data_IF_202235818202
#
_entry.id   IF_202235818202
#
_cell.length_a   1.000
_cell.length_b   1.000
_cell.length_c   1.000
_cell.angle_alpha   90.00
_cell.angle_beta   90.00
_cell.angle_gamma   90.00
#
_symmetry.space_group_name_H-M   'P 1'
#
loop_
_entity.id
_entity.type
_entity.pdbx_description
1 polymer ?
#
# COMPACT_ATOMS: atom_id res chain seq x y z
N UNK A 1 9.59 -11.63 12.50
CA UNK A 1 8.51 -11.05 12.67
C UNK A 1 7.48 -12.14 12.31
N UNK A 2 6.51 -11.83 13.33
CA UNK A 2 5.12 -12.99 13.43
C UNK A 2 3.85 -12.94 12.43
N UNK A 3 3.53 -13.99 12.05
CA UNK A 3 2.43 -13.76 11.08
C UNK A 3 1.27 -12.77 11.05
N UNK A 4 1.07 -12.68 12.62
CA UNK A 4 -0.07 -11.68 12.92
C UNK A 4 0.56 -10.23 12.51
N UNK A 5 1.48 -9.56 12.68
CA UNK A 5 2.08 -8.23 12.44
C UNK A 5 2.40 -8.38 10.68
N UNK A 6 2.70 -9.54 10.52
CA UNK A 6 2.37 -9.36 8.86
C UNK A 6 1.21 -9.30 8.37
N UNK A 7 -0.47 -9.98 9.00
CA UNK A 7 -1.46 -9.66 8.93
C UNK A 7 -1.89 -7.89 8.88
N UNK A 8 -1.78 -7.83 10.05
CA UNK A 8 -1.55 -6.05 10.37
C UNK A 8 -1.45 -5.50 9.55
N UNK A 9 0.13 -5.04 9.03
CA UNK A 9 0.53 -4.13 8.42
C UNK A 9 0.29 -4.41 6.50
N UNK A 10 -0.63 -5.78 6.07
CA UNK A 10 -1.09 -5.77 4.96
C UNK A 10 -2.39 -5.40 5.21
N UNK A 11 -3.12 -5.52 6.18
CA UNK A 11 -4.21 -4.68 6.27
C UNK A 11 -4.31 -3.50 6.24
N UNK A 12 -3.01 -2.57 6.59
CA UNK A 12 -2.73 -1.61 6.74
C UNK A 12 -2.35 -0.98 5.32
N UNK A 13 -1.64 -1.54 4.76
CA UNK A 13 -1.91 -1.01 3.45
C UNK A 13 -2.83 -1.05 2.47
N UNK A 14 -4.13 -2.25 2.66
CA UNK A 14 -5.07 -2.41 2.31
C UNK A 14 -5.69 -1.07 2.25
N UNK A 15 -6.02 -0.72 3.72
CA UNK A 15 -6.83 0.21 3.94
C UNK A 15 -6.53 2.08 3.69
N UNK A 16 -5.08 1.79 3.38
CA UNK A 16 -4.08 3.02 2.81
C UNK A 16 -4.60 3.02 1.68
N UNK A 17 -4.65 2.19 1.11
CA UNK A 17 -4.78 2.15 -0.76
C UNK A 17 -6.20 2.25 -1.24
N UNK A 18 -7.13 1.78 0.07
CA UNK A 18 -8.91 2.09 -0.47
C UNK A 18 -9.29 3.47 0.30
N UNK A 19 -10.30 3.58 -0.94
CA UNK A 19 -10.65 5.01 -0.96
C UNK A 19 -11.95 4.62 -0.51
N UNK A 20 -12.69 3.78 -1.02
CA UNK A 20 -13.99 3.30 -0.84
C UNK A 20 -14.37 2.59 0.62
N UNK A 21 -13.55 2.11 0.97
CA UNK A 21 -13.86 1.35 2.60
C UNK A 21 -13.21 1.70 3.57
N UNK A 22 -12.46 2.80 3.21
CA UNK A 22 -12.07 4.23 4.55
C UNK A 22 -12.97 4.82 4.43
N UNK A 23 -13.98 5.30 3.74
CA UNK A 23 -14.93 6.15 3.45
C UNK A 23 -13.79 7.85 3.25
N UNK A 24 -13.03 7.39 2.14
CA UNK A 24 -11.68 8.52 2.08
C UNK A 24 -10.39 8.86 2.65
N UNK A 25 -10.53 8.42 4.37
CA UNK A 25 -9.92 8.50 5.16
C UNK A 25 -8.40 7.64 4.62
N UNK A 26 -8.54 6.65 4.50
CA UNK A 26 -7.15 5.56 4.19
C UNK A 26 -6.44 6.61 2.75
N UNK A 27 -7.13 7.26 1.68
CA UNK A 27 -5.89 7.58 0.84
C UNK A 27 -5.50 9.12 1.07
N UNK A 28 -6.59 10.02 2.22
CA UNK A 28 -5.98 11.23 2.53
C UNK A 28 -4.59 11.09 3.55
N UNK A 29 -4.89 10.15 4.23
CA UNK A 29 -4.24 9.70 5.75
C UNK A 29 -3.22 9.16 5.69
N UNK A 30 -3.92 7.42 5.63
CA UNK A 30 -3.50 6.77 5.89
C UNK A 30 -2.05 6.17 4.77
N UNK A 31 -2.73 7.01 3.72
CA UNK A 31 -1.89 6.80 2.23
C UNK A 31 -0.23 8.03 2.23
N UNK A 32 -0.37 8.62 3.61
CA UNK A 32 0.80 9.23 3.51
C UNK A 32 1.86 8.29 4.22
N UNK A 33 3.24 7.82 3.87
CA UNK A 33 4.30 7.59 4.27
C UNK A 33 4.56 7.63 5.95
N UNK A 34 4.70 8.96 6.62
CA UNK A 34 4.59 9.10 8.09
C UNK A 34 3.72 8.48 8.51
N UNK A 35 2.44 8.64 8.67
CA UNK A 35 1.48 7.87 8.79
C UNK A 35 1.14 6.81 8.99
N UNK A 36 1.53 5.64 7.54
CA UNK A 36 1.73 4.83 7.37
C UNK A 36 2.98 3.83 8.03
N UNK A 37 4.30 4.58 8.07
CA UNK A 37 5.46 4.38 8.99
C UNK A 37 5.14 4.43 10.54
N UNK A 38 4.45 5.09 10.87
CA UNK A 38 4.48 5.21 12.24
C UNK A 38 3.37 3.97 12.94
N UNK A 39 2.17 3.61 11.99
CA UNK A 39 1.85 2.78 11.93
C UNK A 39 2.15 0.99 12.54
N UNK A 40 3.03 1.00 11.44
CA UNK A 40 4.23 0.27 10.99
C UNK A 40 4.80 0.15 11.75
N UNK A 41 5.91 0.69 12.44
CA UNK A 41 6.33 1.10 13.96
C UNK A 41 5.42 0.48 15.02
N UNK A 42 4.21 1.07 15.23
CA UNK A 42 3.53 0.64 16.59
C UNK A 42 3.29 -0.52 16.33
N UNK A 43 3.05 -1.61 14.98
CA UNK A 43 2.94 -2.78 14.74
C UNK A 43 4.40 -3.65 15.48
N UNK A 44 5.52 -3.20 15.17
CA UNK A 44 6.56 -3.95 15.28
C UNK A 44 7.09 -3.59 16.38
N UNK A 45 6.83 -2.52 17.78
CA UNK A 45 6.78 -2.06 18.58
C UNK A 45 8.00 -1.32 18.49
N UNK A 46 8.59 -0.50 17.75
CA UNK A 46 9.07 1.12 17.51
C UNK A 46 8.45 2.20 16.52
N UNK A 47 7.60 2.89 17.72
CA UNK A 47 6.81 3.53 16.73
C UNK A 47 7.65 4.92 16.63
N UNK A 48 8.80 5.45 17.41
CA UNK A 48 9.60 6.41 17.03
C UNK A 48 10.10 5.89 15.41
N UNK A 49 10.90 5.26 15.55
CA UNK A 49 11.62 4.48 14.62
C UNK A 49 10.87 4.58 13.24
N UNK A 50 9.82 3.98 13.61
CA UNK A 50 8.95 3.49 12.09
C UNK A 50 8.27 4.67 11.07
N UNK A 51 7.99 6.09 12.24
CA UNK A 51 7.67 7.26 12.07
C UNK A 51 9.03 8.19 11.39
N UNK A 52 10.07 8.03 11.89
CA UNK A 52 11.34 8.58 11.55
C UNK A 52 11.49 8.21 10.35
N UNK A 53 11.36 6.78 10.03
CA UNK A 53 11.73 6.28 8.15
C UNK A 53 10.59 6.65 7.97
N UNK A 54 9.44 6.89 8.18
CA UNK A 54 8.17 7.33 7.21
C UNK A 54 8.41 9.00 7.03
N UNK A 55 8.77 9.54 8.10
CA UNK A 55 9.01 10.84 7.48
C UNK A 55 10.20 11.24 6.63
N UNK A 56 11.16 10.60 6.82
CA UNK A 56 11.97 10.58 5.21
C UNK A 56 11.35 10.14 3.98
N UNK A 57 11.09 8.91 3.99
CA UNK A 57 9.92 8.56 2.79
C UNK A 57 9.03 10.09 2.40
N UNK A 58 8.04 10.50 3.18
CA UNK A 58 7.86 11.74 3.47
C UNK A 58 8.32 12.45 2.02
N UNK A 59 9.09 12.97 2.34
CA UNK A 59 10.04 14.22 2.13
C UNK A 59 10.38 14.30 0.57
N UNK A 60 10.92 12.67 0.45
CA UNK A 60 10.39 12.06 -0.96
C UNK A 60 9.69 12.47 -1.93
N UNK A 61 8.52 11.92 -1.02
CA UNK A 61 6.96 11.78 -2.32
C UNK A 61 6.23 13.33 -2.06
N UNK A 62 6.83 14.17 -1.44
CA UNK A 62 6.14 15.38 -0.88
C UNK A 62 5.71 16.15 -2.59
N UNK A 63 6.45 15.98 -3.49
CA UNK A 63 5.73 16.26 -5.07
C UNK A 63 4.54 15.34 -5.24
N UNK A 64 4.27 14.36 -4.53
CA UNK A 64 3.20 13.40 -5.45
C UNK A 64 1.77 14.24 -5.39
N UNK A 65 1.67 14.52 -6.73
CA UNK A 65 0.53 14.78 -7.00
C UNK A 65 -0.26 13.76 -8.20
N UNK A 66 -1.12 13.00 -7.89
CA UNK A 66 -1.83 12.71 -8.89
C UNK A 66 -2.52 13.11 -9.67
N UNK A 67 -1.62 13.83 -10.51
CA UNK A 67 -2.25 14.41 -11.66
C UNK A 67 -2.17 13.57 -13.40
N UNK A 68 -2.91 13.10 -13.88
CA UNK A 68 -2.42 12.76 -15.47
C UNK A 68 -2.66 11.16 -14.87
N UNK A 69 -2.47 9.98 -14.40
CA UNK A 69 -2.19 8.91 -14.31
C UNK A 69 -0.59 8.75 -13.75
N UNK A 70 0.24 9.48 -13.93
CA UNK A 70 1.88 9.30 -13.82
C UNK A 70 2.03 8.97 -12.19
N UNK A 71 1.70 8.45 -11.96
CA UNK A 71 2.09 8.36 -10.03
C UNK A 71 3.56 7.81 -10.52
N UNK A 72 4.91 8.69 -9.32
CA UNK A 72 6.02 8.49 -9.66
C UNK A 72 6.34 7.04 -8.90
N UNK A 73 5.83 6.66 -7.91
CA UNK A 73 5.97 5.32 -6.61
C UNK A 73 4.92 5.05 -6.14
N UNK A 74 4.32 4.36 -5.15
CA UNK A 74 3.59 4.05 -4.56
C UNK A 74 3.86 4.76 -2.98
N UNK A 75 4.29 6.10 -2.13
CA UNK A 75 4.66 6.29 -1.69
C UNK A 75 3.74 5.58 0.11
N UNK A 76 2.78 4.97 0.24
CA UNK A 76 2.33 4.46 1.01
C UNK A 76 2.94 2.66 1.49
N UNK A 77 2.98 2.08 0.40
CA UNK A 77 3.95 0.93 0.41
C UNK A 77 5.53 1.09 0.34
N UNK A 78 5.84 2.08 0.27
CA UNK A 78 7.43 2.66 0.44
C UNK A 78 7.73 3.10 1.87
N UNK A 79 6.75 3.99 2.54
CA UNK A 79 6.71 4.14 3.89
C UNK A 79 6.77 3.17 4.75
N UNK A 80 5.72 1.74 4.42
CA UNK A 80 5.70 0.74 5.34
C UNK A 80 6.81 0.22 5.06
N UNK A 81 7.52 -0.16 4.22
CA UNK A 81 8.71 -0.86 3.83
C UNK A 81 9.76 -0.33 4.31
N UNK A 82 9.83 1.16 4.61
CA UNK A 82 11.06 1.88 5.38
C UNK A 82 10.76 1.91 6.29
N UNK A 83 9.58 1.51 7.18
CA UNK A 83 9.73 1.50 8.84
C UNK A 83 9.88 -0.20 9.04
N UNK A 84 9.46 -1.26 8.34
CA UNK A 84 9.75 -2.67 8.99
C UNK A 84 11.22 -2.58 8.08
N UNK A 85 11.98 -2.24 7.23
CA UNK A 85 13.68 -2.21 6.82
C UNK A 85 14.43 -1.79 8.21
N UNK A 86 14.18 -0.23 8.77
CA UNK A 86 14.55 0.56 9.64
C UNK A 86 14.52 -0.37 11.08
N UNK A 87 13.10 -0.87 11.20
CA UNK A 87 13.22 -1.91 12.79
C UNK A 87 13.76 -3.41 12.32
N UNK A 88 13.32 -4.01 11.38
CA UNK A 88 13.82 -5.37 11.21
C UNK A 88 15.38 -5.59 11.34
N UNK A 89 16.14 -4.54 10.34
CA UNK A 89 17.83 -4.72 9.92
C UNK A 89 18.37 -3.60 11.09
N UNK A 90 17.41 -2.75 12.05
CA UNK A 90 17.92 -1.89 12.93
C UNK A 90 19.50 -1.05 12.50
N UNK A 91 18.51 -0.22 11.24
CA UNK A 91 19.32 0.42 10.40
C UNK A 91 18.76 1.85 10.20
N UNK A 92 19.66 2.77 10.06
CA UNK A 92 19.34 3.81 10.19
C UNK A 92 17.70 3.99 9.24
N UNK A 93 16.70 5.54 9.36
CA UNK A 93 15.89 5.89 7.94
C UNK A 93 16.15 6.00 7.06
N UNK A 94 17.91 6.43 6.60
CA UNK A 94 18.30 6.92 5.41
C UNK A 94 18.56 5.75 4.84
N UNK A 95 19.19 4.69 5.33
CA UNK A 95 19.58 3.14 5.02
C UNK A 95 18.22 2.32 4.48
N UNK A 96 17.12 2.82 5.17
CA UNK A 96 16.13 2.35 5.11
C UNK A 96 15.09 2.67 3.84
N UNK A 97 15.03 3.83 3.29
CA UNK A 97 14.85 4.60 3.14
C UNK A 97 15.16 4.40 1.46
N UNK A 98 16.26 3.87 1.61
CA UNK A 98 17.29 3.40 -0.18
C UNK A 98 16.90 1.64 -0.35
N UNK A 99 16.57 1.23 0.54
CA UNK A 99 16.24 0.18 0.88
C UNK A 99 14.84 -0.04 0.09
N UNK A 100 13.54 0.49 0.70
CA UNK A 100 12.07 0.86 -0.09
C UNK A 100 12.43 1.41 -0.82
N UNK A 101 13.13 2.04 -1.24
CA UNK A 101 12.48 2.92 -2.88
C UNK A 101 12.03 1.93 -4.21
N UNK A 102 12.86 0.80 -4.10
CA UNK A 102 13.02 0.23 -4.81
C UNK A 102 10.95 -0.22 -5.33
N UNK A 103 10.38 -0.69 -3.66
CA UNK A 103 9.44 -1.77 -3.50
C UNK A 103 8.06 -0.43 -3.88
N UNK A 104 8.26 1.35 -3.99
CA UNK A 104 7.47 1.90 -4.19
C UNK A 104 6.91 1.46 -5.43
N UNK A 105 7.61 1.08 -6.46
CA UNK A 105 7.69 0.78 -8.11
C UNK A 105 6.49 -0.25 -7.86
N UNK A 106 6.84 -1.65 -7.59
CA UNK A 106 6.12 -2.32 -7.45
C UNK A 106 4.38 -2.35 -7.00
N UNK A 107 4.51 -1.63 -6.46
CA UNK A 107 2.58 -0.82 -5.86
C UNK A 107 2.10 -0.35 -6.65
N UNK A 108 2.98 0.40 -7.48
CA UNK A 108 2.94 1.17 -8.85
C UNK A 108 1.88 0.59 -9.60
N UNK A 109 2.83 -0.49 -10.32
CA UNK A 109 2.52 -1.56 -11.17
C UNK A 109 1.13 -2.45 -11.06
N UNK A 110 1.20 -2.94 -9.88
CA UNK A 110 -0.41 -3.43 -9.25
C UNK A 110 -1.68 -2.61 -9.58
N UNK A 111 -1.18 -0.68 -8.72
CA UNK A 111 -2.36 0.04 -9.64
C UNK A 111 -2.80 -0.18 -10.93
N UNK A 112 -1.69 0.01 -11.80
CA UNK A 112 -1.70 0.27 -12.92
C UNK A 112 -2.86 -0.92 -13.43
N UNK A 113 -2.45 -2.07 -13.22
CA UNK A 113 -3.20 -3.81 -13.53
C UNK A 113 -4.26 -3.63 -13.25
N UNK A 114 -4.81 -2.87 -11.90
CA UNK A 114 -5.73 -3.00 -11.13
C UNK A 114 -6.42 -1.76 -11.91
N UNK A 115 -6.41 -1.07 -11.88
CA UNK A 115 -7.07 -0.12 -13.02
C UNK A 115 -7.64 -1.02 -14.48
N UNK A 116 -6.56 -1.74 -15.36
CA UNK A 116 -7.01 -2.12 -16.22
C UNK A 116 -8.18 -3.11 -16.30
N UNK A 117 -8.14 -4.03 -15.58
CA UNK A 117 -8.57 -5.10 -14.68
C UNK A 117 -10.46 -4.50 -14.51
N UNK A 118 -10.50 -3.39 -13.73
CA UNK A 118 -11.77 -2.09 -13.80
C UNK A 118 -12.30 -1.76 -14.99
N UNK A 119 -11.87 -2.07 -15.61
CA UNK A 119 -12.49 -1.60 -16.72
C UNK A 119 -13.25 -3.04 -17.49
N UNK A 120 -13.11 -3.94 -17.11
CA UNK A 120 -13.73 -5.21 -17.61
C UNK A 120 -15.12 -5.07 -16.52
N UNK A 121 -14.99 -4.45 -15.01
CA UNK A 121 -16.48 -4.42 -14.34
C UNK A 121 -17.26 -3.23 -14.93
N UNK A 122 -16.88 -2.36 -15.60
CA UNK A 122 -17.59 -1.00 -15.64
C UNK A 122 -17.94 -1.80 -17.13
N UNK A 123 -17.48 -2.42 -17.97
CA UNK A 123 -18.15 -2.96 -19.27
C UNK A 123 -19.12 -4.18 -19.10
N UNK A 124 -19.19 -4.92 -17.97
CA UNK A 124 -19.66 -5.90 -17.47
C UNK A 124 -21.11 -5.22 -17.13
N UNK A 125 -21.27 -4.09 -16.08
CA UNK A 125 -22.38 -3.52 -15.42
C UNK A 125 -22.79 -2.56 -17.10
N UNK A 126 -22.04 -2.28 -18.07
CA UNK A 126 -23.08 -1.13 -19.09
C UNK A 126 -23.84 -2.44 -19.63
N UNK A 127 -23.30 -3.97 -20.26
CA UNK A 127 -23.55 -4.82 -20.84
C UNK A 127 -25.16 -5.83 -19.76
N UNK A 128 -25.45 -5.13 -18.99
CA UNK A 128 -26.59 -5.81 -17.47
C UNK A 128 -27.10 -4.80 -18.21
N UNK A 129 -28.48 -5.66 -18.38
CA UNK A 129 -30.06 -4.74 -18.39
C UNK A 129 -30.08 -4.40 -16.54
N UNK A 130 -29.72 -4.81 -16.06
CA UNK A 130 -29.77 -3.96 -14.58
C UNK A 130 -28.76 -2.88 -14.15
N UNK A 131 -28.26 -2.39 -15.18
CA UNK A 131 -27.68 -0.70 -14.89
C UNK A 131 -28.11 0.30 -13.37
N UNK A 132 -29.38 0.30 -13.71
CA UNK A 132 -29.30 1.40 -13.03
C UNK A 132 -30.37 0.76 -11.21
N UNK A 133 -29.87 -0.45 -11.31
CA UNK A 133 -30.42 -1.18 -9.92
C UNK A 133 -29.58 -0.54 -8.75
N UNK A 134 -29.80 -0.49 -7.79
CA UNK A 134 -28.73 -0.01 -6.65
C UNK A 134 -27.34 -0.91 -6.33
N UNK A 135 -28.13 -2.34 -6.52
CA UNK A 135 -27.21 -3.49 -6.05
C UNK A 135 -25.97 -3.81 -6.88
N UNK A 136 -26.55 -3.43 -8.19
CA UNK A 136 -25.55 -3.98 -9.27
C UNK A 136 -24.58 -3.14 -9.22
N UNK A 137 -24.89 -1.49 -9.37
CA UNK A 137 -24.07 -0.35 -9.27
C UNK A 137 -22.93 -0.55 -8.22
N UNK A 138 -23.22 -1.08 -6.76
CA UNK A 138 -22.58 -1.16 -6.00
C UNK A 138 -21.61 -2.61 -5.73
N UNK A 139 -22.02 -3.65 -6.49
CA UNK A 139 -21.37 -5.02 -6.83
C UNK A 139 -20.13 -4.31 -7.71
N UNK A 140 -20.26 -3.81 -8.69
CA UNK A 140 -19.28 -3.51 -9.57
C UNK A 140 -18.48 -2.08 -9.12
N UNK A 141 -18.79 -1.27 -8.86
CA UNK A 141 -18.21 0.00 -8.44
C UNK A 141 -17.33 -0.24 -7.14
N UNK A 142 -18.27 -0.81 -6.07
CA UNK A 142 -17.30 -0.66 -5.28
C UNK A 142 -16.69 -1.98 -4.02
N UNK A 143 -18.09 -3.19 -4.77
CA UNK A 143 -16.93 -4.28 -3.89
C UNK A 143 -16.42 -5.23 -4.62
N UNK A 144 -16.52 -5.68 -5.66
CA UNK A 144 -15.44 -6.18 -6.68
C UNK A 144 -14.29 -5.34 -6.74
N UNK A 145 -13.97 -4.22 -7.21
CA UNK A 145 -12.89 -3.18 -7.29
C UNK A 145 -12.29 -3.42 -5.89
N UNK A 146 -12.55 -3.23 -5.00
CA UNK A 146 -12.10 -3.47 -3.62
C UNK A 146 -12.06 -5.05 -3.34
N UNK A 147 -12.14 -6.11 -3.55
CA UNK A 147 -11.99 -7.64 -3.53
C UNK A 147 -10.74 -8.00 -4.18
N UNK A 148 -10.49 -7.01 -5.24
CA UNK A 148 -9.25 -6.86 -6.08
C UNK A 148 -8.61 -6.52 -5.66
N UNK A 149 -8.48 -5.13 -5.37
CA UNK A 149 -7.34 -4.22 -4.21
C UNK A 149 -7.00 -5.09 -3.13
N UNK A 150 -7.83 -6.12 -2.89
CA UNK A 150 -7.11 -6.71 -1.27
C UNK A 150 -7.01 -7.85 -2.19
N UNK A 151 -7.21 -8.70 -2.66
CA UNK A 151 -6.03 -9.40 -3.53
C UNK A 151 -4.54 -9.04 -3.77
N UNK A 152 -5.10 -8.14 -4.64
CA UNK A 152 -3.66 -7.67 -5.23
C UNK A 152 -2.95 -7.13 -3.82
N UNK A 153 -3.45 -6.61 -2.95
CA UNK A 153 -2.23 -6.21 -2.07
C UNK A 153 -1.97 -6.91 -1.18
N UNK A 154 -2.64 -8.01 -1.19
CA UNK A 154 -2.12 -9.61 -0.15
C UNK A 154 -0.57 -9.95 -0.86
N UNK A 155 -0.59 -10.24 -2.64
CA UNK A 155 -0.13 -10.38 -2.94
C UNK A 155 1.39 -9.81 -3.02
N UNK A 156 1.32 -8.66 -3.03
CA UNK A 156 2.68 -7.69 -3.18
C UNK A 156 3.24 -7.80 -2.18
N UNK A 157 2.25 -7.54 -0.94
CA UNK A 157 2.41 -7.71 0.85
C UNK A 157 3.88 -8.78 0.57
N UNK A 158 2.93 -10.08 -0.03
CA UNK A 158 3.87 -11.45 0.58
C UNK A 158 5.25 -11.19 -0.28
N UNK A 159 5.08 -10.66 -1.29
CA UNK A 159 6.27 -10.93 -2.59
C UNK A 159 6.98 -9.84 -1.82
N UNK A 160 7.00 -8.82 -1.19
CA UNK A 160 7.81 -7.95 -0.53
C UNK A 160 8.40 -7.90 0.65
N UNK A 161 7.69 -9.21 1.27
CA UNK A 161 7.97 -9.65 2.59
C UNK A 161 8.77 -10.79 2.82
N UNK A 162 8.99 -11.75 1.37
CA UNK A 162 9.46 -12.78 1.12
C UNK A 162 11.01 -12.09 0.11
N UNK A 163 11.25 -11.04 0.12
CA UNK A 163 12.22 -10.53 -0.71
C UNK A 163 12.85 -9.51 0.54
N UNK A 164 12.28 -8.81 1.88
CA UNK A 164 12.36 -8.79 3.10
C UNK A 164 13.25 -9.60 4.01
N UNK A 165 12.56 -10.73 4.28
CA UNK A 165 13.11 -11.65 4.48
C UNK A 165 14.22 -12.69 3.97
N UNK A 166 14.80 -12.55 2.52
CA UNK A 166 15.90 -12.70 2.09
C UNK A 166 17.16 -11.83 1.96
N UNK A 167 16.59 -10.54 2.89
CA UNK A 167 17.46 -9.49 2.61
C UNK A 167 17.86 -9.66 4.08
N UNK A 168 16.83 -9.91 4.72
CA UNK A 168 17.22 -10.22 6.51
C UNK A 168 19.10 -10.72 6.74
N UNK A 169 19.23 -11.79 5.59
CA UNK A 169 20.37 -12.91 6.01
C UNK A 169 21.63 -12.34 5.31
N UNK A 170 21.56 -10.95 5.03
CA UNK A 170 22.84 -10.03 4.55
C UNK A 170 23.28 -8.79 5.45
N UNK A 171 22.13 -8.75 6.41
CA UNK A 171 22.18 -7.72 7.74
C UNK A 171 22.54 -8.19 8.67
N UNK A 172 22.72 -9.34 9.11
CA UNK A 172 22.73 -10.19 10.09
C UNK A 172 24.24 -11.18 9.78
#
# INVERSE_FOLDING_TARGET
MNILSYFLINFLYFIGSSTSWSFGVGYYTLYRPVIAGMLTGLILGDIMLGMVAGAIVNIVYLGFVSTGGSLKGDPCLTGIIAAMSAILFNINAIEALAIAFPFGFLGILIWKYRLNINIYFVKKLEGSKSLNSKSSMFIYNALLPQLLLLAMSTIIMLVCFLIMYLLQSYFI
#
